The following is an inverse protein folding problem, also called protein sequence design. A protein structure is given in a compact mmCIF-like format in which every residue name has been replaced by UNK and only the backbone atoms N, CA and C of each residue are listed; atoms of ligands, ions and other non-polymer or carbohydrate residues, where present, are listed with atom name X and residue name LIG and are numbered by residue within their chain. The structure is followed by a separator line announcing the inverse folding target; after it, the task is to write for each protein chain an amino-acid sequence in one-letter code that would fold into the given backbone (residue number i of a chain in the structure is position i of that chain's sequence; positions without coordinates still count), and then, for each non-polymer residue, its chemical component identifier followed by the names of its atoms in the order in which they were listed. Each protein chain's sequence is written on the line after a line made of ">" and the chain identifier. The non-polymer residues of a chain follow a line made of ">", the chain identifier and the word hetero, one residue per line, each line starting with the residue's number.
data_IF_219892566140
#
_entry.id   IF_219892566140
#
_cell.length_a   1.000
_cell.length_b   1.000
_cell.length_c   1.000
_cell.angle_alpha   90.00
_cell.angle_beta   90.00
_cell.angle_gamma   90.00
#
_symmetry.space_group_name_H-M   'P 1'
#
loop_
_entity.id
_entity.type
_entity.pdbx_description
1 polymer ?
#
# COMPACT_ATOMS: atom_id res chain seq x y z
N UNK A 1 -37.53 0.65 -29.64
CA UNK A 1 -36.54 2.22 -29.24
C UNK A 1 -35.45 1.38 -28.88
N UNK A 2 -34.36 2.08 -29.37
CA UNK A 2 -32.85 1.53 -29.39
C UNK A 2 -32.10 1.68 -28.06
N UNK A 3 -31.66 0.24 -27.45
CA UNK A 3 -31.08 0.68 -26.09
C UNK A 3 -29.96 1.45 -26.16
N UNK A 4 -29.65 2.35 -26.17
CA UNK A 4 -28.61 3.25 -26.06
C UNK A 4 -27.20 2.28 -25.34
N UNK A 5 -26.66 1.81 -25.61
CA UNK A 5 -25.72 1.40 -24.60
C UNK A 5 -24.56 2.53 -24.43
N UNK A 6 -25.27 2.69 -23.23
CA UNK A 6 -24.34 3.86 -22.34
C UNK A 6 -23.56 3.26 -21.62
N UNK A 7 -22.26 3.20 -22.75
CA UNK A 7 -20.75 2.71 -22.97
C UNK A 7 -20.14 4.41 -22.45
N UNK A 8 -19.68 4.33 -20.86
CA UNK A 8 -18.61 5.93 -20.83
C UNK A 8 -17.60 5.86 -22.04
N UNK A 9 -17.68 7.41 -22.05
CA UNK A 9 -16.71 7.86 -23.43
C UNK A 9 -15.13 7.53 -22.30
N UNK A 10 -14.10 7.52 -23.56
CA UNK A 10 -12.89 6.85 -23.41
C UNK A 10 -12.42 7.84 -22.76
N UNK A 11 -12.35 9.02 -22.83
CA UNK A 11 -11.73 9.82 -22.10
C UNK A 11 -12.26 10.02 -20.70
N UNK A 12 -13.30 9.21 -20.42
CA UNK A 12 -14.28 9.55 -18.76
C UNK A 12 -13.68 8.15 -18.15
N UNK A 13 -13.19 7.27 -19.23
CA UNK A 13 -12.51 5.91 -18.20
C UNK A 13 -11.34 6.29 -17.96
N UNK A 14 -10.15 6.96 -19.09
CA UNK A 14 -9.21 7.03 -18.52
C UNK A 14 -9.07 8.51 -17.36
N UNK A 15 -9.51 9.45 -17.25
CA UNK A 15 -9.69 10.46 -16.17
C UNK A 15 -10.05 9.42 -15.35
N UNK A 16 -10.88 8.89 -15.24
CA UNK A 16 -11.25 7.71 -13.93
C UNK A 16 -9.76 6.55 -13.06
N UNK A 17 -9.29 6.23 -14.57
CA UNK A 17 -8.19 5.66 -14.19
C UNK A 17 -6.90 6.24 -13.64
N UNK A 18 -6.70 7.48 -14.15
CA UNK A 18 -5.50 7.79 -13.37
C UNK A 18 -6.43 8.58 -12.02
N UNK A 19 -7.14 9.04 -12.29
CA UNK A 19 -7.55 9.23 -10.89
C UNK A 19 -7.23 8.19 -9.61
N UNK A 20 -7.62 7.01 -10.03
CA UNK A 20 -7.39 5.76 -9.25
C UNK A 20 -5.85 5.62 -9.08
N UNK A 21 -4.74 5.71 -9.47
CA UNK A 21 -3.83 5.22 -9.66
C UNK A 21 -2.85 6.81 -8.43
N UNK A 22 -3.18 7.76 -9.17
CA UNK A 22 -2.99 9.42 -8.00
C UNK A 22 -3.84 9.09 -6.41
N UNK A 23 -4.48 8.18 -6.50
CA UNK A 23 -5.61 8.32 -5.13
C UNK A 23 -4.60 7.05 -4.52
N UNK A 24 -4.17 5.67 -5.79
CA UNK A 24 -3.25 4.83 -4.72
C UNK A 24 -2.42 5.38 -4.01
N UNK A 25 -1.41 5.87 -4.92
CA UNK A 25 -0.41 6.14 -4.43
C UNK A 25 -0.28 7.42 -3.41
N UNK A 26 -1.11 8.00 -3.39
CA UNK A 26 -1.50 9.21 -1.99
C UNK A 26 -2.05 8.52 -0.71
N UNK A 27 -2.43 7.45 -0.80
CA UNK A 27 -3.15 6.78 -0.05
C UNK A 27 -2.24 5.51 0.53
N UNK A 28 -1.31 5.37 -0.58
CA UNK A 28 -0.28 4.08 -0.01
C UNK A 28 0.76 4.79 1.17
N UNK A 29 0.68 4.41 2.54
CA UNK A 29 1.32 5.34 3.58
C UNK A 29 2.05 3.77 3.70
N UNK A 30 3.28 4.04 3.61
CA UNK A 30 3.76 2.73 4.42
C UNK A 30 4.34 2.38 5.86
N UNK A 31 3.61 2.19 6.38
CA UNK A 31 3.47 2.49 8.12
C UNK A 31 5.50 2.08 8.27
N UNK A 32 5.56 3.37 8.90
CA UNK A 32 7.29 2.96 8.68
C UNK A 32 7.96 2.94 9.76
N UNK A 33 8.45 1.72 9.59
CA UNK A 33 9.05 0.97 10.77
C UNK A 33 10.47 1.70 11.17
N UNK A 34 10.32 2.20 12.65
CA UNK A 34 11.26 3.51 12.96
C UNK A 34 12.48 2.59 13.40
N UNK A 35 12.10 1.56 14.53
CA UNK A 35 13.58 0.50 15.32
C UNK A 35 13.37 -0.50 14.83
N UNK A 36 14.25 -1.22 13.63
CA UNK A 36 13.61 -2.75 13.33
C UNK A 36 15.08 -3.06 13.48
N UNK A 37 15.37 -4.44 14.01
CA UNK A 37 16.39 -5.10 14.52
C UNK A 37 16.20 -6.55 13.83
N UNK A 38 17.39 -7.26 12.63
CA UNK A 38 17.25 -8.61 12.38
C UNK A 38 18.56 -9.06 12.68
N UNK A 39 18.19 -10.23 13.14
CA UNK A 39 19.16 -11.07 13.76
C UNK A 39 19.31 -12.68 12.52
N UNK A 40 20.51 -12.71 12.09
CA UNK A 40 20.56 -13.78 11.17
C UNK A 40 21.41 -14.63 11.75
N UNK A 41 21.03 -15.98 11.95
CA UNK A 41 22.20 -17.36 12.29
C UNK A 41 22.10 -18.11 11.34
N UNK A 42 23.29 -18.52 11.43
CA UNK A 42 23.32 -19.74 10.05
C UNK A 42 23.42 -20.88 11.09
N UNK A 43 22.91 -21.92 10.66
CA UNK A 43 22.97 -23.26 11.45
C UNK A 43 23.58 -24.31 10.45
N UNK A 44 24.54 -24.59 9.92
CA UNK A 44 24.54 -25.60 9.28
C UNK A 44 24.59 -24.90 7.60
N UNK A 45 23.66 -26.12 7.00
CA UNK A 45 22.71 -25.75 5.51
C UNK A 45 21.39 -24.64 5.60
N UNK A 46 20.62 -24.47 7.13
CA UNK A 46 19.94 -23.41 7.55
C UNK A 46 20.44 -22.21 7.59
N UNK A 47 19.75 -20.95 7.09
CA UNK A 47 19.77 -20.06 7.96
C UNK A 47 17.88 -19.26 8.52
N UNK A 48 18.60 -18.88 9.96
CA UNK A 48 17.35 -18.33 10.43
C UNK A 48 17.56 -17.46 10.69
N UNK A 49 16.37 -16.27 10.70
CA UNK A 49 16.13 -14.52 10.49
C UNK A 49 14.94 -14.86 11.49
N UNK A 50 15.58 -13.77 12.44
CA UNK A 50 14.30 -13.12 12.93
C UNK A 50 14.33 -11.50 12.62
N UNK A 51 13.04 -11.12 12.50
CA UNK A 51 13.07 -9.30 12.67
C UNK A 51 12.46 -8.70 13.92
N UNK A 52 12.78 -8.40 14.71
CA UNK A 52 11.98 -7.76 15.51
C UNK A 52 11.81 -6.48 15.02
N UNK A 53 10.37 -5.73 15.53
CA UNK A 53 9.82 -4.05 15.04
C UNK A 53 9.47 -3.58 16.77
N UNK A 54 10.23 -3.14 17.02
CA UNK A 54 10.31 -2.07 18.53
C UNK A 54 9.53 -0.82 18.38
N UNK A 55 9.62 -0.47 17.26
CA UNK A 55 8.84 1.17 16.93
C UNK A 55 8.18 1.05 15.90
N UNK A 56 6.82 1.72 15.74
CA UNK A 56 6.33 2.12 14.38
C UNK A 56 6.33 3.10 14.32
N UNK A 57 6.44 4.44 13.42
CA UNK A 57 5.57 6.01 13.56
C UNK A 57 4.16 5.82 12.52
N UNK A 58 3.53 6.29 13.25
CA UNK A 58 1.67 6.26 13.35
C UNK A 58 1.66 7.95 12.89
N UNK A 59 1.40 7.85 11.79
CA UNK A 59 0.44 9.47 11.58
C UNK A 59 -0.45 9.85 12.14
N UNK A 60 -0.89 10.94 12.18
CA UNK A 60 -2.64 11.35 12.67
C UNK A 60 -3.30 11.21 11.66
N UNK A 61 -2.81 10.70 10.14
CA UNK A 61 -3.74 10.73 9.52
C UNK A 61 -4.47 8.85 9.91
N UNK A 62 -3.66 8.08 9.70
CA UNK A 62 -3.42 6.71 9.98
C UNK A 62 -5.15 6.74 11.77
N UNK A 63 -4.71 7.26 12.66
CA UNK A 63 -5.84 7.20 13.32
C UNK A 63 -7.13 7.80 13.30
N UNK A 64 -7.66 8.88 11.98
CA UNK A 64 -8.38 9.11 11.75
C UNK A 64 -9.56 8.26 10.95
N UNK A 65 -9.25 6.53 10.61
CA UNK A 65 -9.94 6.18 9.51
C UNK A 65 -10.38 4.84 10.45
N UNK A 66 -10.99 5.02 11.26
CA UNK A 66 -11.63 4.12 12.23
C UNK A 66 -12.96 4.56 12.31
#
# INVERSE_FOLDING_TARGET
>A
MMATNNKKPLSRCLGEFVGHIVHAIKTDKPTREVNRTVEEKTEGNVTLRRTTIEEIEITQEDIKSD
#
